data_IF_104861612727
#
_entry.id   IF_104861612727
#
_cell.length_a   1.000
_cell.length_b   1.000
_cell.length_c   1.000
_cell.angle_alpha   90.00
_cell.angle_beta   90.00
_cell.angle_gamma   90.00
#
_symmetry.space_group_name_H-M   'P 1'
#
loop_
_entity.id
_entity.type
_entity.pdbx_description
1 polymer ?
#
# COMPACT_ATOMS: atom_id res chain seq x y z
N UNK A 1 -10.48 -29.29 -2.45
CA UNK A 1 -11.07 -27.79 -1.91
C UNK A 1 -10.42 -27.56 -0.27
N UNK A 2 -11.32 -28.46 0.73
CA UNK A 2 -11.81 -28.24 2.04
C UNK A 2 -10.18 -28.79 3.30
N UNK A 3 -9.53 -29.42 2.77
CA UNK A 3 -8.42 -30.09 3.53
C UNK A 3 -7.12 -29.13 3.68
N UNK A 4 -7.12 -27.94 2.71
CA UNK A 4 -6.02 -26.90 2.96
C UNK A 4 -6.44 -26.09 3.68
N UNK A 5 -7.90 -25.56 3.94
CA UNK A 5 -8.59 -24.43 4.68
C UNK A 5 -8.25 -24.81 5.98
N UNK A 6 -8.62 -26.72 6.44
CA UNK A 6 -8.40 -26.67 7.53
C UNK A 6 -7.03 -26.70 8.29
N UNK A 7 -5.84 -27.16 7.21
CA UNK A 7 -4.51 -27.26 7.95
C UNK A 7 -3.59 -26.00 8.07
N UNK A 8 -4.67 -24.50 7.33
CA UNK A 8 -4.85 -23.19 7.34
C UNK A 8 -4.64 -22.90 8.64
N UNK A 9 -6.53 -23.01 9.52
CA UNK A 9 -6.75 -23.10 10.48
C UNK A 9 -6.11 -23.69 11.49
N UNK A 10 -5.51 -25.06 11.69
CA UNK A 10 -4.97 -25.45 12.58
C UNK A 10 -3.32 -24.45 12.68
N UNK A 11 -2.79 -24.52 11.37
CA UNK A 11 -1.58 -23.48 11.73
C UNK A 11 -1.57 -21.83 12.36
N UNK A 12 -2.67 -21.35 11.61
CA UNK A 12 -3.09 -19.92 13.27
C UNK A 12 -3.51 -20.88 14.70
N UNK A 13 -4.18 -21.79 14.78
CA UNK A 13 -4.22 -22.13 16.13
C UNK A 13 -3.30 -22.62 17.13
N UNK A 14 -2.31 -23.04 16.64
CA UNK A 14 -1.31 -23.20 16.76
C UNK A 14 -0.36 -22.71 16.85
N UNK A 15 -0.48 -21.81 16.54
CA UNK A 15 0.22 -20.12 16.53
C UNK A 15 1.71 -20.58 15.62
N UNK A 16 1.79 -21.04 14.42
CA UNK A 16 2.62 -21.76 13.94
C UNK A 16 2.27 -19.99 12.80
N UNK A 17 1.59 -19.57 12.45
CA UNK A 17 1.02 -18.33 11.81
C UNK A 17 0.10 -17.89 12.21
N UNK A 18 0.52 -16.00 13.08
CA UNK A 18 -0.13 -15.26 13.85
C UNK A 18 -1.49 -14.86 13.09
N UNK A 19 -1.87 -15.63 11.70
CA UNK A 19 -3.28 -15.62 10.88
C UNK A 19 -3.25 -16.08 9.59
N UNK A 20 -4.15 -16.13 8.91
CA UNK A 20 -4.17 -16.98 7.72
C UNK A 20 -4.20 -15.64 6.88
N UNK A 21 -3.36 -15.92 5.81
CA UNK A 21 -3.08 -14.79 5.07
C UNK A 21 -3.35 -15.69 3.60
N UNK A 22 -3.83 -14.80 2.46
CA UNK A 22 -4.93 -15.26 1.78
C UNK A 22 -4.11 -14.24 0.89
N UNK A 23 -4.36 -15.06 -1.28
CA UNK A 23 -3.63 -14.26 -2.19
C UNK A 23 -3.97 -12.49 -2.44
N UNK A 24 -5.17 -12.45 -1.39
CA UNK A 24 -5.83 -11.11 -1.72
C UNK A 24 -5.55 -10.28 -0.53
N UNK A 25 -4.97 -10.67 0.59
CA UNK A 25 -4.13 -9.94 1.64
C UNK A 25 -2.65 -9.55 0.53
N UNK A 26 -2.52 -10.84 0.66
CA UNK A 26 -0.85 -10.46 -0.17
C UNK A 26 -1.24 -9.27 -1.46
N UNK A 27 -1.69 -9.47 -2.42
CA UNK A 27 -2.09 -8.13 -2.94
C UNK A 27 -2.67 -6.72 -2.64
N UNK A 28 -3.02 -6.94 -1.18
CA UNK A 28 -3.59 -5.58 -0.35
C UNK A 28 -1.94 -5.33 0.14
N UNK A 29 -1.36 -5.66 0.80
CA UNK A 29 -0.14 -5.28 1.51
C UNK A 29 0.48 -5.10 -0.07
N UNK A 30 1.04 -5.47 -0.98
CA UNK A 30 2.01 -5.25 -1.90
C UNK A 30 1.47 -3.57 -2.08
N UNK A 31 -0.14 -3.54 -2.98
CA UNK A 31 -0.62 -2.30 -2.92
C UNK A 31 -0.45 -1.59 -2.34
N UNK A 32 -0.79 -1.61 -1.00
CA UNK A 32 -0.17 -0.35 -0.10
C UNK A 32 1.33 0.14 0.48
N UNK A 33 2.47 -1.03 0.28
CA UNK A 33 3.62 -0.60 -0.31
C UNK A 33 4.05 -0.12 -1.17
N UNK A 34 3.22 -0.04 -2.16
CA UNK A 34 3.55 0.48 -3.41
C UNK A 34 3.33 2.17 -2.82
N UNK A 35 2.01 2.34 -3.01
CA UNK A 35 1.41 3.99 -2.35
C UNK A 35 2.27 4.40 -1.71
N UNK A 36 2.65 3.71 -0.56
CA UNK A 36 3.47 4.71 0.81
C UNK A 36 4.56 4.62 -0.24
N UNK A 37 5.43 3.65 -0.80
CA UNK A 37 7.02 4.45 -1.85
C UNK A 37 6.91 5.65 -2.89
N UNK A 38 5.33 6.00 -2.41
CA UNK A 38 4.99 7.16 -3.73
C UNK A 38 5.08 6.49 -5.17
N UNK A 39 5.00 5.48 -5.28
CA UNK A 39 4.39 5.45 -6.66
C UNK A 39 2.92 5.68 -6.82
N UNK A 40 2.60 6.62 -8.02
CA UNK A 40 1.76 7.15 -8.42
C UNK A 40 0.70 5.66 -8.57
N UNK A 41 -0.57 6.13 -8.39
CA UNK A 41 -2.03 5.26 -8.42
C UNK A 41 -2.13 4.69 -9.88
N UNK A 42 -1.86 5.45 -10.89
CA UNK A 42 -2.41 4.80 -12.21
C UNK A 42 -1.05 3.99 -12.10
N UNK A 43 -0.24 3.72 -12.04
CA UNK A 43 1.30 2.40 -11.78
C UNK A 43 0.48 1.48 -11.14
N UNK A 44 0.49 2.30 -10.07
CA UNK A 44 0.13 0.82 -8.95
C UNK A 44 -1.37 0.13 -9.79
N UNK A 45 -2.23 0.95 -10.27
CA UNK A 45 -3.74 0.41 -10.59
C UNK A 45 -3.32 -0.28 -11.61
N UNK A 46 -2.37 -0.37 -12.56
CA UNK A 46 -1.90 -0.88 -13.78
C UNK A 46 -1.37 -2.33 -13.43
N UNK A 47 -0.60 -2.04 -12.59
CA UNK A 47 0.39 -3.02 -11.78
C UNK A 47 -0.10 -4.26 -11.77
N UNK A 48 -1.44 -4.10 -10.91
CA UNK A 48 -2.22 -4.98 -10.47
C UNK A 48 -3.48 -5.36 -11.20
N UNK A 49 -3.77 -4.70 -12.43
CA UNK A 49 -4.62 -4.86 -13.14
C UNK A 49 -5.80 -4.51 -12.96
N UNK A 50 -6.16 -3.35 -11.67
CA UNK A 50 -7.58 -2.43 -11.75
C UNK A 50 -8.02 -2.38 -13.01
N UNK A 51 -9.10 -1.92 -13.44
CA UNK A 51 -10.06 -1.61 -14.01
C UNK A 51 -10.08 0.36 -14.34
N UNK A 52 -10.07 0.08 -13.23
CA UNK A 52 -10.02 1.74 -12.79
C UNK A 52 -8.78 2.35 -11.62
N UNK A 53 -8.02 3.54 -11.67
CA UNK A 53 -7.67 3.93 -10.78
C UNK A 53 -8.10 4.23 -9.39
N UNK A 54 -9.43 4.91 -9.50
CA UNK A 54 -10.24 5.14 -8.65
C UNK A 54 -10.20 3.74 -7.43
N UNK A 55 -10.63 2.33 -7.85
CA UNK A 55 -10.82 1.75 -6.90
C UNK A 55 -9.22 1.56 -5.79
N UNK A 56 -8.68 2.13 -6.63
CA UNK A 56 -7.10 2.27 -5.98
C UNK A 56 -6.46 3.44 -4.99
N UNK A 57 -7.44 4.65 -5.38
CA UNK A 57 -7.44 5.40 -4.81
C UNK A 57 -8.26 5.51 -3.86
N UNK A 58 -9.69 4.89 -3.74
CA UNK A 58 -10.61 4.46 -2.17
C UNK A 58 -9.92 3.46 -1.20
N UNK A 59 -9.17 2.84 -1.97
CA UNK A 59 -8.61 1.27 -0.94
C UNK A 59 -7.15 1.94 -0.05
N UNK A 60 -6.29 2.45 -0.87
CA UNK A 60 -4.93 3.06 -0.48
C UNK A 60 -4.45 4.35 -0.45
N UNK A 61 -6.02 5.27 -0.75
CA UNK A 61 -5.30 6.76 -1.02
C UNK A 61 -5.43 7.52 0.31
N UNK A 62 -5.93 6.90 1.47
CA UNK A 62 -5.58 7.62 2.73
C UNK A 62 -4.59 8.13 2.95
N UNK A 63 -4.42 9.65 3.10
CA UNK A 63 -3.42 10.46 3.86
C UNK A 63 -2.65 9.87 4.35
N UNK A 64 -1.48 8.97 4.66
CA UNK A 64 -0.77 9.05 5.67
C UNK A 64 0.25 10.32 6.42
N UNK A 65 0.66 10.48 7.37
CA UNK A 65 0.72 11.50 8.11
C UNK A 65 2.43 11.71 7.49
N UNK A 66 3.23 10.51 7.31
CA UNK A 66 4.56 10.78 6.79
C UNK A 66 4.33 11.63 5.38
N UNK A 67 3.35 11.07 4.36
CA UNK A 67 3.20 11.40 2.74
C UNK A 67 3.08 13.31 3.07
N UNK A 68 2.07 13.61 3.82
CA UNK A 68 1.78 14.64 4.56
C UNK A 68 2.64 15.63 4.47
N UNK A 69 3.37 14.96 5.39
CA UNK A 69 4.95 15.72 5.86
C UNK A 69 6.01 15.76 4.78
N UNK A 70 6.16 14.98 3.50
CA UNK A 70 7.11 14.97 3.07
C UNK A 70 6.54 15.91 1.45
N UNK A 71 5.06 16.28 1.20
CA UNK A 71 4.51 16.72 0.42
C UNK A 71 5.01 17.98 1.11
N UNK A 72 4.87 18.84 2.24
CA UNK A 72 5.10 20.12 3.01
C UNK A 72 6.68 20.25 3.01
N UNK A 73 7.66 19.27 3.23
CA UNK A 73 9.03 19.16 2.91
C UNK A 73 9.23 19.72 1.36
N UNK A 74 8.73 18.95 0.54
CA UNK A 74 9.11 19.56 -0.93
C UNK A 74 8.57 20.62 -0.96
N UNK A 75 7.41 21.20 -1.47
CA UNK A 75 7.03 22.91 -1.24
C UNK A 75 8.06 23.53 -0.39
N UNK A 76 8.44 23.25 0.83
CA UNK A 76 9.18 23.96 1.41
C UNK A 76 10.55 24.24 0.62
N UNK A 77 10.98 23.34 0.14
CA UNK A 77 12.23 23.39 -0.22
C UNK A 77 12.13 24.21 -2.30
N UNK A 78 11.01 24.22 -2.64
CA UNK A 78 10.38 25.01 -4.04
C UNK A 78 10.40 26.53 -3.17
N UNK A 79 9.97 26.61 -2.37
CA UNK A 79 9.53 27.94 -1.91
C UNK A 79 10.78 28.88 -0.89
N UNK A 80 12.05 28.14 -0.65
CA UNK A 80 12.80 28.70 -0.62
C UNK A 80 13.72 29.46 -1.73
N UNK A 81 13.88 30.87 -1.42
CA UNK A 81 14.35 31.48 -2.75
C UNK A 81 15.93 31.14 -2.88
N UNK A 82 15.64 30.73 -3.69
CA UNK A 82 17.20 30.58 -4.72
C UNK A 82 17.92 31.97 -4.76
N UNK A 83 19.01 31.73 -2.50
CA UNK A 83 19.55 33.20 -2.78
C UNK A 83 20.48 33.36 -3.87
N UNK A 84 20.33 34.00 -4.04
CA UNK A 84 21.35 35.50 -4.96
C UNK A 84 22.67 35.36 -4.65
N UNK A 85 23.69 34.93 -4.89
CA UNK A 85 24.70 35.27 -5.19
C UNK A 85 25.75 36.14 -5.99
#
# INVERSE_FOLDING_TARGET
GRAWTRDADTAVQSGVVGARMTLHDCRHWHATQLVRAGVDLNTVSNRLGHATPAFTLSVYGHSDDEQDRQAAATIGALMKPTGTQ
#
